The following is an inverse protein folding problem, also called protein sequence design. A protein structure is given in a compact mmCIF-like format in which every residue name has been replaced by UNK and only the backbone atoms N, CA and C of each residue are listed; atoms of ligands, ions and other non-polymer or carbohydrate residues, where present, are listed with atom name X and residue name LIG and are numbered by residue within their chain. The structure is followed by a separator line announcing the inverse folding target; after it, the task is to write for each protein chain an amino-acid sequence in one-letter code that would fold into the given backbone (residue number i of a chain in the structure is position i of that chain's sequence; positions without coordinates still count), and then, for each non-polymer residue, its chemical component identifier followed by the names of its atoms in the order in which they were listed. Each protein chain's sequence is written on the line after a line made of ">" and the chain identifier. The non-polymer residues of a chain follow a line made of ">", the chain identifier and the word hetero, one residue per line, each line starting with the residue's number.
data_IF_160107261633
#
_entry.id   IF_160107261633
#
_cell.length_a   1.000
_cell.length_b   1.000
_cell.length_c   1.000
_cell.angle_alpha   90.00
_cell.angle_beta   90.00
_cell.angle_gamma   90.00
#
_symmetry.space_group_name_H-M   'P 1'
#
loop_
_entity.id
_entity.type
_entity.pdbx_description
1 polymer ?
#
# COMPACT_ATOMS: atom_id res chain seq x y z
N UNK A 1 -19.76 -2.45 7.81
CA UNK A 1 -19.06 -3.91 8.41
C UNK A 1 -17.60 -3.81 7.76
N UNK A 2 -16.32 -3.41 8.09
CA UNK A 2 -15.13 -3.93 7.09
C UNK A 2 -14.81 -5.08 6.61
N UNK A 3 -14.74 -5.20 5.66
CA UNK A 3 -14.42 -6.86 4.74
C UNK A 3 -12.82 -7.06 5.38
N UNK A 4 -13.02 -8.44 5.69
CA UNK A 4 -11.81 -8.74 6.04
C UNK A 4 -11.33 -9.30 4.51
N UNK A 5 -9.84 -9.38 4.23
CA UNK A 5 -9.16 -9.88 3.24
C UNK A 5 -7.67 -10.67 3.35
N UNK A 6 -7.42 -11.39 2.30
CA UNK A 6 -6.25 -11.89 2.79
C UNK A 6 -4.95 -11.85 1.38
N UNK A 7 -4.07 -11.85 1.91
CA UNK A 7 -2.93 -11.57 1.38
C UNK A 7 -2.32 -13.27 0.60
N UNK A 8 -2.19 -13.34 -0.76
CA UNK A 8 -2.07 -14.93 -1.51
C UNK A 8 -0.55 -14.54 -1.94
N UNK A 9 0.46 -15.44 -1.21
CA UNK A 9 1.50 -15.26 -2.36
C UNK A 9 1.63 -16.61 -3.10
N UNK A 10 1.24 -15.65 -4.42
CA UNK A 10 1.64 -16.74 -5.41
C UNK A 10 2.86 -17.21 -6.31
N UNK A 11 3.19 -18.45 -5.96
CA UNK A 11 4.56 -18.71 -6.67
C UNK A 11 4.72 -18.55 -8.70
N UNK A 12 5.57 -18.27 -8.89
CA UNK A 12 6.39 -18.31 -10.43
C UNK A 12 7.65 -18.67 -10.53
N UNK A 13 7.29 -19.52 -11.60
CA UNK A 13 9.06 -20.49 -12.12
C UNK A 13 9.55 -18.98 -12.85
N UNK A 14 11.07 -18.72 -12.52
CA UNK A 14 11.55 -17.89 -13.24
C UNK A 14 11.48 -17.56 -15.33
N UNK A 15 11.30 -18.78 -15.50
CA UNK A 15 10.92 -19.17 -16.95
C UNK A 15 9.77 -19.04 -17.68
N UNK A 16 8.62 -18.82 -16.17
CA UNK A 16 7.43 -18.56 -17.22
C UNK A 16 7.78 -17.20 -17.68
N UNK A 17 6.23 -17.03 -18.39
CA UNK A 17 6.06 -15.59 -18.93
C UNK A 17 6.18 -14.37 -18.40
N UNK A 18 5.50 -14.14 -16.94
CA UNK A 18 6.30 -13.73 -15.89
C UNK A 18 7.63 -13.29 -15.47
N UNK A 19 8.33 -14.60 -15.12
CA UNK A 19 9.79 -14.78 -15.02
C UNK A 19 10.58 -14.14 -16.42
N UNK A 20 10.03 -14.07 -17.40
CA UNK A 20 11.01 -14.03 -18.12
C UNK A 20 10.56 -11.76 -18.59
N UNK A 21 9.44 -11.72 -18.12
CA UNK A 21 9.37 -10.50 -18.51
C UNK A 21 9.30 -9.28 -17.24
N UNK A 22 9.60 -9.81 -15.82
CA UNK A 22 10.28 -9.40 -14.69
C UNK A 22 11.49 -9.59 -14.50
N UNK A 23 12.82 -10.05 -15.53
CA UNK A 23 13.68 -10.86 -15.68
C UNK A 23 14.52 -11.60 -14.44
N UNK A 24 13.53 -12.20 -14.09
CA UNK A 24 13.70 -12.95 -12.99
C UNK A 24 14.79 -14.01 -13.07
N UNK A 25 15.83 -13.97 -11.70
CA UNK A 25 17.12 -14.84 -11.98
C UNK A 25 16.60 -16.49 -11.43
N UNK A 26 15.56 -16.19 -10.45
CA UNK A 26 15.45 -17.26 -9.63
C UNK A 26 13.53 -17.57 -9.26
N UNK A 27 13.61 -18.29 -9.20
CA UNK A 27 11.68 -18.48 -8.75
C UNK A 27 11.41 -17.74 -7.59
N UNK A 28 10.36 -16.84 -7.58
CA UNK A 28 9.68 -15.92 -7.06
C UNK A 28 8.11 -16.00 -6.66
N UNK A 29 7.54 -15.01 -5.82
CA UNK A 29 6.31 -15.09 -5.17
C UNK A 29 6.09 -13.32 -5.28
N UNK A 30 4.74 -13.38 -5.77
CA UNK A 30 3.94 -12.07 -5.58
C UNK A 30 2.99 -12.00 -4.84
N UNK A 31 2.91 -10.94 -4.44
CA UNK A 31 1.31 -11.21 -3.49
C UNK A 31 0.33 -10.22 -4.31
N UNK A 32 -0.93 -11.20 -4.04
CA UNK A 32 -2.27 -10.78 -4.57
C UNK A 32 -3.05 -10.90 -3.02
N UNK A 33 -3.82 -9.41 -3.32
CA UNK A 33 -4.68 -8.77 -2.37
C UNK A 33 -6.29 -9.81 -2.85
N UNK A 34 -6.93 -10.73 -1.95
CA UNK A 34 -8.15 -11.12 -2.25
C UNK A 34 -9.25 -11.08 -1.12
N UNK A 35 -10.48 -10.39 -1.15
CA UNK A 35 -11.39 -9.84 -0.63
C UNK A 35 -12.68 -10.51 -1.15
N UNK A 36 -13.90 -10.64 -0.73
CA UNK A 36 -15.19 -11.20 -0.84
C UNK A 36 -15.26 -12.12 -1.40
N UNK A 37 -15.98 -12.30 -2.77
CA UNK A 37 -15.97 -13.55 -3.30
C UNK A 37 -14.75 -14.18 -3.65
N UNK A 38 -13.49 -13.86 -3.86
CA UNK A 38 -12.25 -14.28 -4.99
C UNK A 38 -11.72 -14.78 -2.66
N UNK A 39 -11.72 -14.30 -2.16
CA UNK A 39 -11.73 -14.90 -0.80
C UNK A 39 -12.05 -16.06 -0.32
N UNK A 40 -13.35 -15.66 0.02
CA UNK A 40 -14.40 -17.36 -0.22
C UNK A 40 -13.81 -18.26 -1.08
N UNK A 41 -13.65 -17.78 -2.19
CA UNK A 41 -13.35 -18.95 -3.42
C UNK A 41 -12.05 -19.67 -2.15
N UNK A 42 -11.31 -19.12 -2.59
CA UNK A 42 -9.92 -19.32 -2.52
C UNK A 42 -9.64 -20.07 -0.75
N UNK A 43 -10.59 -19.65 0.61
CA UNK A 43 -10.40 -20.01 1.46
C UNK A 43 -11.40 -21.80 1.35
N UNK A 44 -12.22 -21.95 0.53
CA UNK A 44 -12.98 -23.20 -0.07
C UNK A 44 -11.96 -24.00 -1.21
N UNK A 45 -10.77 -24.02 -1.37
CA UNK A 45 -9.74 -23.93 -2.15
C UNK A 45 -10.51 -24.05 -3.70
N UNK A 46 -11.26 -23.47 -4.21
CA UNK A 46 -11.89 -23.24 -5.17
C UNK A 46 -10.91 -22.34 -6.27
N UNK A 47 -10.76 -22.66 -7.98
CA UNK A 47 -10.16 -21.94 -8.51
C UNK A 47 -10.29 -20.09 -7.86
N UNK A 48 -9.34 -19.22 -8.05
CA UNK A 48 -9.40 -17.93 -7.90
C UNK A 48 -8.82 -17.52 -9.13
N UNK A 49 -9.96 -16.28 -9.67
CA UNK A 49 -9.46 -15.58 -10.86
C UNK A 49 -8.40 -14.32 -10.52
N UNK A 50 -7.23 -14.19 -10.76
CA UNK A 50 -6.30 -13.40 -10.07
C UNK A 50 -6.06 -12.81 -11.28
N UNK A 51 -6.56 -11.03 -11.08
CA UNK A 51 -6.50 -10.35 -11.96
C UNK A 51 -5.26 -9.31 -11.54
N UNK A 52 -4.93 -8.00 -11.94
CA UNK A 52 -4.24 -6.78 -11.73
C UNK A 52 -4.78 -5.87 -10.71
N UNK A 53 -5.81 -5.72 -10.89
CA UNK A 53 -6.52 -5.41 -9.42
C UNK A 53 -6.17 -6.18 -8.02
N UNK A 54 -5.81 -7.47 -7.88
CA UNK A 54 -5.59 -8.02 -6.53
C UNK A 54 -4.22 -7.86 -6.73
N UNK A 55 -3.16 -7.88 -7.80
CA UNK A 55 -1.79 -7.89 -7.98
C UNK A 55 -1.49 -6.15 -7.29
N UNK A 56 -2.05 -4.91 -7.98
CA UNK A 56 -1.73 -4.18 -7.22
C UNK A 56 -1.86 -3.60 -6.11
N UNK A 57 -3.15 -3.89 -5.58
CA UNK A 57 -3.53 -4.17 -3.96
C UNK A 57 -2.61 -4.97 -3.05
N UNK A 58 -2.00 -6.22 -3.85
CA UNK A 58 -1.48 -6.81 -2.56
C UNK A 58 -0.24 -6.68 -2.40
N UNK A 59 0.32 -6.10 -3.69
CA UNK A 59 1.65 -4.85 -3.82
C UNK A 59 1.63 -4.09 -2.78
N UNK A 60 0.78 -3.27 -2.74
CA UNK A 60 0.46 -2.32 -1.76
C UNK A 60 0.49 -2.58 -0.08
N UNK A 61 -0.52 -3.51 -0.38
CA UNK A 61 -0.39 -3.70 1.53
C UNK A 61 -0.19 -5.15 1.47
N UNK A 62 0.59 -5.91 1.27
CA UNK A 62 1.23 -7.39 1.10
C UNK A 62 3.14 -6.38 1.22
N UNK A 63 3.39 -5.34 1.04
CA UNK A 63 4.57 -4.54 1.36
C UNK A 63 5.26 -5.02 2.47
N UNK A 64 4.90 -4.75 3.19
CA UNK A 64 5.86 -5.14 5.21
C UNK A 64 5.06 -6.35 5.72
N UNK A 65 4.39 -7.03 4.68
CA UNK A 65 3.81 -8.86 5.04
C UNK A 65 5.39 -9.11 5.01
N UNK A 66 5.72 -10.33 6.09
CA UNK A 66 6.76 -11.39 6.28
C UNK A 66 6.40 -12.59 6.33
N UNK A 67 5.53 -12.98 5.29
CA UNK A 67 5.12 -14.54 5.15
C UNK A 67 5.99 -15.24 5.67
N UNK A 68 6.10 -16.72 6.34
CA UNK A 68 7.14 -17.74 6.77
C UNK A 68 7.33 -18.34 5.52
N UNK A 69 8.74 -18.64 5.01
CA UNK A 69 9.04 -19.62 4.02
C UNK A 69 9.25 -18.96 2.66
N UNK A 70 8.50 -17.60 2.15
CA UNK A 70 8.77 -16.55 1.57
C UNK A 70 9.32 -15.73 1.11
N UNK A 71 10.31 -15.62 0.31
CA UNK A 71 10.99 -14.32 -0.07
C UNK A 71 10.37 -13.46 -0.76
N UNK A 72 10.73 -12.40 0.13
CA UNK A 72 9.47 -10.78 -0.83
C UNK A 72 10.31 -10.25 -1.25
N UNK A 73 11.68 -9.83 -1.34
CA UNK A 73 12.67 -8.93 -1.80
C UNK A 73 12.81 -8.68 -3.35
N UNK A 74 12.16 -10.14 -3.99
CA UNK A 74 12.06 -9.84 -5.78
C UNK A 74 10.77 -9.12 -5.83
N UNK A 75 10.09 -9.06 -5.05
CA UNK A 75 8.50 -8.88 -5.27
C UNK A 75 8.63 -6.75 -4.44
N UNK A 76 9.02 -6.68 -3.80
CA UNK A 76 9.79 -5.01 -3.38
C UNK A 76 10.39 -4.96 -4.58
N UNK A 77 11.71 -5.47 -5.01
CA UNK A 77 12.40 -4.86 -5.93
C UNK A 77 11.85 -4.27 -7.54
N UNK A 78 10.52 -5.29 -7.89
CA UNK A 78 9.96 -5.16 -8.93
C UNK A 78 8.33 -4.67 -8.72
N UNK A 79 8.26 -4.02 -7.49
CA UNK A 79 6.89 -3.43 -7.12
C UNK A 79 6.41 -2.68 -8.07
N UNK A 80 7.55 -1.08 -8.05
CA UNK A 80 7.22 0.16 -8.90
C UNK A 80 7.46 0.13 -10.28
N UNK A 81 7.57 -1.12 -10.83
CA UNK A 81 7.39 -1.55 -12.26
C UNK A 81 6.73 -2.00 -12.27
N UNK A 82 5.86 -2.99 -11.69
CA UNK A 82 5.14 -3.64 -12.12
C UNK A 82 3.54 -3.21 -11.81
N UNK A 83 3.58 -2.43 -10.81
CA UNK A 83 2.92 -1.01 -11.09
C UNK A 83 2.64 0.03 -11.96
N UNK A 84 3.46 0.37 -11.95
CA UNK A 84 4.03 1.38 -13.33
C UNK A 84 3.47 0.95 -14.73
N UNK A 85 3.70 -0.43 -14.75
CA UNK A 85 2.81 -1.31 -16.17
C UNK A 85 1.59 -1.27 -16.16
N UNK A 86 0.72 -1.14 -14.55
CA UNK A 86 -0.63 -1.58 -14.82
C UNK A 86 -1.32 -0.58 -14.75
N UNK A 87 -0.90 1.52 -14.71
CA UNK A 87 -1.15 2.54 -15.30
C UNK A 87 -2.45 2.61 -15.91
N UNK A 88 -2.17 1.98 -17.37
CA UNK A 88 -3.33 1.78 -18.11
C UNK A 88 -4.17 1.56 -17.84
N UNK A 89 -4.04 -0.06 -17.40
CA UNK A 89 -5.16 -0.81 -17.03
C UNK A 89 -6.30 -0.03 -16.12
N UNK A 90 -5.63 0.49 -15.16
CA UNK A 90 -6.36 1.26 -14.25
C UNK A 90 -6.49 3.09 -14.23
N UNK A 91 -6.43 2.71 -15.61
CA UNK A 91 -6.66 4.57 -16.18
C UNK A 91 -5.66 5.55 -15.26
N UNK A 92 -5.17 5.51 -14.29
CA UNK A 92 -4.54 6.77 -13.49
C UNK A 92 -3.46 7.37 -14.57
N UNK A 93 -3.13 8.31 -14.48
CA UNK A 93 -2.27 9.16 -15.22
C UNK A 93 -0.92 9.29 -14.37
N UNK A 94 -0.98 8.89 -13.00
CA UNK A 94 0.34 8.58 -12.62
C UNK A 94 0.40 7.27 -11.23
N UNK A 95 1.63 7.19 -10.92
CA UNK A 95 1.88 6.46 -9.95
C UNK A 95 1.40 6.75 -8.67
N UNK A 96 1.60 8.27 -8.40
CA UNK A 96 1.06 8.63 -7.25
C UNK A 96 -0.32 8.55 -6.91
N UNK A 97 -0.97 9.15 -8.18
CA UNK A 97 -2.65 8.92 -8.08
C UNK A 97 -2.92 7.90 -8.23
N UNK A 98 -2.54 6.93 -8.52
CA UNK A 98 -2.73 5.49 -8.45
C UNK A 98 -3.26 4.88 -6.97
N UNK A 99 -1.85 4.97 -6.42
CA UNK A 99 -1.29 4.87 -4.70
C UNK A 99 -2.64 5.46 -4.15
N UNK A 100 -2.72 6.45 -4.46
CA UNK A 100 -3.52 7.69 -3.62
C UNK A 100 -5.21 7.20 -3.57
N UNK A 101 -5.97 6.91 -4.89
CA UNK A 101 -6.86 6.23 -5.38
C UNK A 101 -7.03 4.78 -4.60
N UNK A 102 -6.26 4.27 -4.56
CA UNK A 102 -6.03 2.87 -4.26
C UNK A 102 -6.17 2.64 -2.54
N UNK A 103 -5.17 3.57 -2.02
CA UNK A 103 -5.44 4.01 -0.20
C UNK A 103 -6.92 4.13 0.04
N UNK A 104 -7.08 5.14 -0.37
CA UNK A 104 -8.70 6.05 -0.08
C UNK A 104 -9.68 4.86 -0.52
N UNK A 105 -9.56 3.80 -1.68
CA UNK A 105 -10.74 2.98 -1.90
C UNK A 105 -10.40 2.07 -0.58
N UNK A 106 -9.47 1.27 -0.43
CA UNK A 106 -8.95 0.19 1.10
C UNK A 106 -9.44 1.22 2.01
N UNK A 107 -9.31 2.02 2.38
CA UNK A 107 -9.76 3.10 3.29
C UNK A 107 -11.40 2.42 3.41
N UNK A 108 -11.96 3.30 2.82
CA UNK A 108 -13.66 2.62 2.72
C UNK A 108 -13.90 1.59 2.84
N UNK A 109 -13.02 0.25 2.55
CA UNK A 109 -13.80 -0.68 2.28
C UNK A 109 -13.00 -1.68 3.45
N UNK A 110 -12.13 -1.51 3.72
CA UNK A 110 -11.12 -2.46 4.78
C UNK A 110 -10.66 -1.63 5.59
N UNK A 111 -10.96 -0.46 5.64
CA UNK A 111 -10.32 -0.03 7.37
C UNK A 111 -9.20 1.20 7.19
N UNK A 112 -8.85 1.43 8.30
CA UNK A 112 -8.05 2.69 8.43
C UNK A 112 -6.21 1.95 8.37
N UNK A 113 -6.54 0.96 8.53
CA UNK A 113 -4.89 0.24 8.82
C UNK A 113 -5.05 -0.11 7.57
N UNK A 114 -5.43 -0.41 6.70
CA UNK A 114 -5.16 -1.34 5.07
C UNK A 114 -4.46 -0.28 4.19
N UNK A 115 -5.30 1.00 4.31
CA UNK A 115 -5.01 2.21 3.71
C UNK A 115 -3.64 2.73 4.56
N UNK A 116 -3.16 2.48 5.75
CA UNK A 116 -1.80 3.37 5.97
C UNK A 116 -0.68 2.43 5.72
N UNK A 117 -1.38 0.96 5.12
CA UNK A 117 -0.28 -0.36 4.47
C UNK A 117 -0.09 0.50 3.21
N UNK A 118 -0.89 0.58 2.47
CA UNK A 118 -0.92 1.35 1.25
C UNK A 118 0.45 2.37 1.00
N UNK A 119 -0.55 3.09 1.89
CA UNK A 119 0.63 4.42 1.92
C UNK A 119 2.03 4.28 1.93
N UNK A 120 1.93 3.61 3.23
CA UNK A 120 3.62 3.65 3.46
C UNK A 120 4.05 2.92 2.52
N UNK A 121 3.41 2.15 1.90
CA UNK A 121 4.17 0.96 0.81
C UNK A 121 4.49 2.08 -0.65
N UNK A 122 3.17 3.51 -0.84
CA UNK A 122 3.49 4.31 -1.69
C UNK A 122 4.78 5.24 -1.83
N UNK A 123 4.60 5.37 -0.34
CA UNK A 123 5.96 6.14 0.40
C UNK A 123 7.40 5.54 -0.04
N UNK A 124 7.76 4.55 0.12
CA UNK A 124 8.69 3.53 -1.07
C UNK A 124 8.71 3.44 -1.96
N UNK A 125 7.93 3.63 -2.72
CA UNK A 125 7.54 3.58 -4.69
C UNK A 125 7.94 5.14 -5.15
N UNK A 126 7.55 6.00 -4.42
CA UNK A 126 7.35 7.44 -4.75
C UNK A 126 7.81 8.15 -3.57
N UNK A 127 8.88 8.22 -2.56
CA UNK A 127 9.48 8.99 -1.72
C UNK A 127 9.39 10.65 -1.90
N UNK A 128 9.30 11.07 -3.10
CA UNK A 128 9.76 12.57 -3.21
C UNK A 128 7.72 13.25 -3.32
N UNK A 129 6.84 11.97 -2.97
CA UNK A 129 5.35 12.24 -3.46
C UNK A 129 4.98 13.10 -1.73
N UNK A 130 4.66 14.47 -1.96
CA UNK A 130 4.31 15.23 -0.70
C UNK A 130 2.71 14.68 -0.34
N UNK A 131 2.27 14.69 -1.75
CA UNK A 131 0.23 14.04 -1.23
C UNK A 131 0.52 12.76 -0.57
N UNK A 132 1.09 11.68 -1.06
CA UNK A 132 1.34 10.18 -0.66
C UNK A 132 1.76 10.29 1.20
N UNK A 133 2.78 10.97 1.28
CA UNK A 133 2.93 11.59 2.51
C UNK A 133 1.92 12.01 3.77
N UNK A 134 1.38 12.89 3.03
CA UNK A 134 0.30 14.14 3.67
C UNK A 134 -1.20 13.24 4.01
N UNK A 135 -1.45 12.14 2.93
CA UNK A 135 -2.74 11.06 3.24
C UNK A 135 -2.17 10.12 3.94
N UNK A 136 -0.80 9.84 4.01
CA UNK A 136 -0.54 8.40 5.12
C UNK A 136 -0.21 9.28 6.75
N UNK A 137 -0.15 10.65 6.58
CA UNK A 137 -0.28 11.61 8.44
C UNK A 137 -1.35 11.11 8.57
N UNK A 138 -2.61 11.37 7.45
CA UNK A 138 -3.75 11.22 8.17
C UNK A 138 -4.34 10.21 8.74
N UNK A 139 -3.72 9.00 8.03
CA UNK A 139 -4.03 7.42 8.37
C UNK A 139 -3.51 6.94 9.82
N UNK A 140 -2.35 7.51 9.80
CA UNK A 140 -1.29 7.24 10.70
C UNK A 140 -2.35 8.20 11.82
N UNK A 141 -2.59 9.52 12.11
CA UNK A 141 -3.41 10.11 13.47
C UNK A 141 -4.26 9.13 13.45
N UNK A 142 -5.39 9.01 12.67
CA UNK A 142 -6.10 8.28 12.84
C UNK A 142 -6.12 6.62 13.59
N UNK A 143 -5.46 6.06 12.84
CA UNK A 143 -4.88 4.82 13.14
C UNK A 143 -3.96 5.00 15.31
N UNK A 144 -3.46 5.78 15.32
CA UNK A 144 -2.86 6.24 16.40
C UNK A 144 -3.86 6.89 17.54
N UNK A 145 -5.31 7.73 17.26
CA UNK A 145 -6.26 7.61 18.30
C UNK A 145 -6.79 6.56 18.75
N UNK A 146 -7.78 5.68 17.56
CA UNK A 146 -8.25 4.55 17.59
C UNK A 146 -7.27 3.45 18.22
N UNK A 147 -6.09 3.61 19.08
CA UNK A 147 -5.48 2.44 19.55
C UNK A 147 -5.26 0.95 18.28
N UNK A 148 -4.98 1.35 16.80
CA UNK A 148 -4.92 0.01 16.00
C UNK A 148 -3.24 0.25 15.76
N UNK A 149 -1.93 0.87 16.33
CA UNK A 149 -0.96 0.73 16.00
C UNK A 149 -0.04 0.53 17.84
N UNK A 150 0.50 -0.83 17.69
CA UNK A 150 0.89 -1.65 18.72
C UNK A 150 1.87 -0.75 19.71
N UNK A 151 2.87 -0.10 18.71
CA UNK A 151 3.91 0.69 19.31
C UNK A 151 2.98 2.60 18.50
N UNK A 152 2.91 2.85 19.74
CA UNK A 152 2.49 4.34 19.44
C UNK A 152 3.43 5.25 19.59
N UNK A 153 4.56 5.18 20.39
CA UNK A 153 5.75 5.50 20.30
C UNK A 153 6.53 5.91 18.99
N UNK A 154 6.71 4.89 18.25
CA UNK A 154 7.09 4.28 16.81
C UNK A 154 6.03 5.05 16.15
N UNK A 155 5.01 5.58 16.06
CA UNK A 155 3.71 5.98 15.31
C UNK A 155 4.05 7.16 14.89
N UNK A 156 3.99 7.84 16.51
CA UNK A 156 4.58 9.09 16.49
C UNK A 156 5.34 9.96 15.93
N UNK A 157 6.54 9.08 15.89
CA UNK A 157 7.36 9.06 15.38
C UNK A 157 7.76 9.44 13.98
N UNK A 158 6.92 8.24 13.50
CA UNK A 158 6.71 8.21 11.82
C UNK A 158 6.17 9.32 11.70
N UNK A 159 5.16 9.83 12.19
CA UNK A 159 4.15 10.59 11.99
C UNK A 159 5.34 12.46 11.96
N UNK A 160 5.87 12.62 13.45
CA UNK A 160 6.58 13.74 13.07
C UNK A 160 7.94 13.44 11.86
N UNK A 161 8.64 12.59 11.16
CA UNK A 161 9.26 12.55 10.16
C UNK A 161 8.52 12.66 8.75
N UNK A 162 7.62 11.99 9.13
CA UNK A 162 7.10 12.31 7.29
C UNK A 162 6.34 13.86 7.30
N UNK A 163 5.82 14.46 8.09
CA UNK A 163 5.31 15.81 8.39
C UNK A 163 6.78 16.62 7.94
N UNK A 164 7.53 16.26 8.39
CA UNK A 164 8.96 17.31 8.02
C UNK A 164 9.41 16.86 6.78
N UNK A 165 9.15 16.02 6.06
CA UNK A 165 9.64 15.95 4.34
C UNK A 165 8.38 16.38 3.47
N UNK A 166 7.31 16.64 4.11
CA UNK A 166 6.07 17.04 3.16
C UNK A 166 6.52 18.97 2.86
N UNK A 167 6.78 18.73 1.40
CA UNK A 167 6.62 20.25 1.05
C UNK A 167 5.59 20.92 0.13
N UNK A 168 4.69 21.67 1.31
CA UNK A 168 3.90 21.95 1.37
C UNK A 168 3.53 23.03 0.14
N UNK A 169 4.24 23.18 -0.69
CA UNK A 169 4.18 23.79 -2.06
C UNK A 169 3.68 23.02 -2.93
N UNK A 170 4.05 21.56 -2.45
CA UNK A 170 3.54 20.48 -3.81
C UNK A 170 1.95 20.19 -3.39
N UNK A 171 1.35 20.67 -2.21
CA UNK A 171 0.25 20.19 -2.01
C UNK A 171 -1.08 21.09 -2.21
N UNK A 172 -2.23 20.97 -2.43
CA UNK A 172 -3.30 21.72 -2.76
C UNK A 172 -3.46 22.72 -1.91
N UNK A 173 -3.52 23.88 -2.30
CA UNK A 173 -3.53 25.19 -1.12
C UNK A 173 -4.62 25.13 -0.10
N UNK A 174 -6.12 24.36 -0.48
CA UNK A 174 -7.20 24.18 0.59
C UNK A 174 -6.28 23.28 1.46
N UNK A 175 -5.59 22.46 1.68
CA UNK A 175 -5.10 21.71 2.68
C UNK A 175 -3.66 22.17 3.72
N UNK A 176 -3.59 23.31 3.04
CA UNK A 176 -2.39 23.98 3.90
C UNK A 176 -2.88 24.10 5.60
N UNK A 177 -4.40 24.23 5.82
CA UNK A 177 -4.47 24.51 7.31
C UNK A 177 -4.26 23.15 7.82
N UNK A 178 -5.07 22.22 7.28
CA UNK A 178 -5.10 20.75 7.82
C UNK A 178 -4.05 20.11 8.35
N UNK A 179 -2.67 20.84 7.13
CA UNK A 179 -1.40 20.05 7.86
C UNK A 179 -1.01 21.03 8.73
N UNK A 180 -1.08 22.43 9.07
CA UNK A 180 -0.75 22.63 10.29
C UNK A 180 -1.37 22.23 11.49
N UNK A 181 -2.88 22.02 11.12
CA UNK A 181 -3.43 21.16 12.64
C UNK A 181 -2.52 19.76 13.41
N UNK A 182 -2.47 18.87 11.74
CA UNK A 182 -1.80 17.86 12.15
C UNK A 182 -0.35 17.92 12.56
N UNK A 183 0.44 19.09 12.44
CA UNK A 183 1.83 19.62 13.07
C UNK A 183 1.65 19.66 13.92
N UNK A 184 0.73 20.36 14.94
CA UNK A 184 0.28 20.29 15.88
C UNK A 184 -0.37 19.24 16.75
N UNK A 185 -1.09 18.72 16.36
CA UNK A 185 -1.61 17.37 16.69
C UNK A 185 0.21 16.46 17.31
N UNK A 186 0.85 16.12 16.25
CA UNK A 186 1.87 15.45 16.61
C UNK A 186 3.13 15.99 17.59
N UNK A 187 2.71 17.38 18.18
CA UNK A 187 3.32 17.68 19.19
C UNK A 187 3.09 17.87 20.13
N UNK A 188 1.94 17.54 20.25
CA UNK A 188 0.71 17.38 21.83
C UNK A 188 0.51 16.15 22.32
N UNK A 189 0.73 15.28 21.23
CA UNK A 189 0.54 13.49 21.12
C UNK A 189 2.12 12.47 22.17
#
# INVERSE_FOLDING_TARGET
>A
MQNSYNIIWKHFNKNSYTGIHLRAKEDFSLPYFVDGEEKEKFEKKEPTALNPFHLVKGLLVGYFDKPPATDTSFAKAQAKKIITEQLPTFKSPSLESLVLDLSAYLRDTHGQQASLQSLMAGIELAPESSAIKYDCCLDLINCIEDDEIEDRIAGIQKLKILLSEINIKDLAPELAEDYKQMVEIAEGV
#
